data_IF_439251872921
#
_entry.id   IF_439251872921
#
_cell.length_a   1.000
_cell.length_b   1.000
_cell.length_c   1.000
_cell.angle_alpha   90.00
_cell.angle_beta   90.00
_cell.angle_gamma   90.00
#
_symmetry.space_group_name_H-M   'P 1'
#
loop_
_entity.id
_entity.type
_entity.pdbx_description
1 polymer ?
#
# COMPACT_ATOMS: atom_id res chain seq x y z
N UNK A 1 -28.73 2.66 -40.06
CA UNK A 1 -27.18 2.33 -39.86
C UNK A 1 -27.64 2.91 -38.52
N UNK A 2 -26.96 1.44 -38.05
CA UNK A 2 -26.83 1.15 -35.99
C UNK A 2 -25.88 0.97 -35.58
N UNK A 3 -25.67 2.27 -34.51
CA UNK A 3 -24.46 2.40 -34.02
C UNK A 3 -24.39 1.37 -33.20
N UNK A 4 -23.27 0.54 -33.20
CA UNK A 4 -22.55 -0.54 -32.25
C UNK A 4 -22.42 -0.14 -30.83
N UNK A 5 -23.58 -1.33 -30.09
CA UNK A 5 -22.89 -0.72 -28.86
C UNK A 5 -21.48 -0.79 -28.35
N UNK A 6 -21.27 0.32 -27.99
CA UNK A 6 -19.88 0.40 -27.23
C UNK A 6 -19.66 -0.43 -26.02
N UNK A 7 -18.59 -0.84 -25.77
CA UNK A 7 -18.15 -1.97 -24.81
C UNK A 7 -17.97 -1.39 -23.74
N UNK A 8 -18.75 -1.38 -22.42
CA UNK A 8 -18.58 -0.42 -21.42
C UNK A 8 -16.99 -0.59 -20.70
N UNK A 9 -16.74 -2.16 -21.02
CA UNK A 9 -14.82 -2.40 -20.33
C UNK A 9 -14.35 -1.61 -21.28
N UNK A 10 -14.46 -1.26 -22.93
CA UNK A 10 -13.48 -0.80 -23.56
C UNK A 10 -13.51 0.63 -23.30
N UNK A 11 -14.45 1.15 -22.88
CA UNK A 11 -14.90 2.71 -22.47
C UNK A 11 -13.67 2.51 -20.61
N UNK A 12 -13.72 1.78 -20.09
CA UNK A 12 -12.84 1.43 -18.81
C UNK A 12 -11.05 1.68 -19.31
N UNK A 13 -10.84 0.76 -20.30
CA UNK A 13 -9.47 0.82 -20.06
C UNK A 13 -9.01 1.96 -21.23
N UNK A 14 -10.14 2.68 -22.12
CA UNK A 14 -9.70 3.90 -22.93
C UNK A 14 -9.50 4.99 -21.49
N UNK A 15 -10.20 4.84 -20.63
CA UNK A 15 -10.33 5.82 -19.64
C UNK A 15 -8.69 5.64 -18.81
N UNK A 16 -8.50 4.58 -18.59
CA UNK A 16 -7.36 4.46 -17.75
C UNK A 16 -5.74 4.62 -18.62
N UNK A 17 -5.94 4.63 -19.79
CA UNK A 17 -4.44 4.29 -20.91
C UNK A 17 -4.68 5.61 -20.94
N UNK A 18 -5.97 6.80 -20.93
CA UNK A 18 -5.79 8.33 -21.02
C UNK A 18 -4.93 8.99 -19.32
N UNK A 19 -5.34 8.31 -18.77
CA UNK A 19 -4.58 8.69 -17.67
C UNK A 19 -2.63 8.53 -17.44
N UNK A 20 -2.79 7.46 -17.71
CA UNK A 20 -1.26 6.87 -17.74
C UNK A 20 -0.26 7.52 -19.02
N UNK A 21 -0.79 8.11 -20.09
CA UNK A 21 -0.54 9.04 -21.13
C UNK A 21 -0.67 10.49 -20.93
N UNK A 22 -1.23 10.95 -19.72
CA UNK A 22 -1.03 12.31 -19.20
C UNK A 22 0.44 12.39 -18.32
N UNK A 23 1.42 13.52 -19.23
CA UNK A 23 2.88 13.99 -18.21
C UNK A 23 2.24 14.73 -17.24
N UNK A 24 3.10 14.09 -16.03
CA UNK A 24 2.71 14.80 -14.86
C UNK A 24 3.08 16.34 -15.15
N UNK A 25 2.46 17.28 -14.89
CA UNK A 25 2.96 18.82 -15.16
C UNK A 25 3.49 18.76 -13.74
N UNK A 26 4.74 19.24 -13.36
CA UNK A 26 5.43 19.61 -12.46
C UNK A 26 4.52 20.87 -11.73
N UNK A 27 3.54 20.12 -10.28
CA UNK A 27 3.34 20.53 -9.53
C UNK A 27 4.22 21.82 -8.75
N UNK A 28 4.05 22.93 -9.01
CA UNK A 28 4.53 24.02 -8.16
C UNK A 28 4.70 23.70 -6.97
N UNK A 29 5.66 23.56 -6.33
CA UNK A 29 6.34 23.10 -5.11
C UNK A 29 5.42 23.78 -3.79
N UNK A 30 4.54 22.14 -3.46
CA UNK A 30 5.07 22.44 -1.66
C UNK A 30 6.26 21.64 -1.20
N UNK A 31 6.95 22.26 -0.81
CA UNK A 31 7.90 22.30 -0.23
C UNK A 31 8.20 20.91 0.20
N UNK A 32 8.34 19.84 -0.09
CA UNK A 32 8.45 18.49 0.54
C UNK A 32 9.46 19.00 1.43
N UNK A 33 9.14 19.04 3.05
CA UNK A 33 9.71 19.17 4.11
C UNK A 33 10.54 17.53 4.08
N UNK A 34 11.17 16.98 2.99
CA UNK A 34 12.37 15.93 3.12
C UNK A 34 12.58 16.05 5.03
N UNK A 35 11.67 15.17 5.53
CA UNK A 35 11.95 14.89 6.83
C UNK A 35 13.35 13.68 6.93
N UNK A 36 14.03 15.27 7.16
CA UNK A 36 15.48 13.97 7.40
C UNK A 36 15.60 12.97 8.15
N UNK A 37 15.56 11.78 7.62
CA UNK A 37 15.37 10.40 8.83
C UNK A 37 16.40 10.69 9.66
N UNK A 38 16.49 11.66 10.65
CA UNK A 38 17.23 11.08 11.95
C UNK A 38 16.73 11.42 13.46
N UNK A 39 16.04 10.44 13.63
CA UNK A 39 16.15 10.44 15.09
C UNK A 39 15.92 8.64 14.95
N UNK A 40 17.18 8.67 15.98
CA UNK A 40 17.70 7.19 16.29
C UNK A 40 16.82 5.88 17.10
N UNK A 41 15.28 7.12 17.36
CA UNK A 41 14.66 6.55 18.27
C UNK A 41 13.26 6.02 17.56
N UNK A 42 13.19 5.98 16.73
CA UNK A 42 12.20 5.75 15.85
C UNK A 42 12.01 4.06 15.01
N UNK A 43 11.04 3.33 15.67
CA UNK A 43 11.15 2.23 15.18
C UNK A 43 10.11 2.20 14.20
N UNK A 44 10.47 1.52 12.96
CA UNK A 44 9.49 1.40 11.59
C UNK A 44 9.79 0.38 10.63
N UNK A 45 8.46 -0.72 10.62
CA UNK A 45 8.15 -1.11 9.38
C UNK A 45 7.40 -1.12 8.43
N UNK A 46 7.45 -2.12 7.28
CA UNK A 46 6.76 -2.23 6.10
C UNK A 46 5.98 -3.10 6.22
N UNK A 47 4.74 -2.99 5.23
CA UNK A 47 3.79 -4.30 4.80
C UNK A 47 5.03 -5.18 3.30
N UNK A 48 4.39 -6.36 3.48
CA UNK A 48 4.97 -7.16 2.30
C UNK A 48 4.41 -6.71 0.93
N UNK A 49 4.93 -6.56 -0.06
CA UNK A 49 4.20 -6.31 -1.61
C UNK A 49 5.18 -6.29 -2.41
N UNK A 50 4.98 -6.81 -3.90
CA UNK A 50 5.99 -6.44 -4.75
C UNK A 50 6.49 -4.63 -5.01
N UNK A 51 5.36 -3.62 -4.85
CA UNK A 51 5.48 -2.54 -5.29
C UNK A 51 5.51 -1.40 -4.25
N UNK A 52 6.62 -0.36 -3.80
CA UNK A 52 6.76 0.40 -2.79
C UNK A 52 5.48 1.40 -2.66
N UNK A 53 4.38 1.56 -4.19
CA UNK A 53 3.93 2.59 -3.63
C UNK A 53 2.46 2.03 -3.49
N UNK A 54 2.34 0.91 -2.60
CA UNK A 54 1.26 0.14 -2.31
C UNK A 54 1.28 -0.25 -0.96
N UNK A 55 2.78 -0.18 -0.90
CA UNK A 55 3.06 -0.87 0.85
C UNK A 55 3.07 0.58 2.04
N UNK A 56 2.44 -0.44 3.32
CA UNK A 56 1.79 0.49 4.18
C UNK A 56 3.45 0.33 4.71
N UNK A 57 3.90 1.90 5.14
CA UNK A 57 4.65 1.68 6.35
C UNK A 57 4.40 2.11 7.42
N UNK A 58 4.34 1.69 9.10
CA UNK A 58 4.02 1.93 10.11
C UNK A 58 5.92 2.70 10.77
N UNK A 59 5.70 3.73 11.13
CA UNK A 59 6.14 4.55 11.79
C UNK A 59 6.08 5.03 13.44
N UNK A 60 6.87 4.80 14.24
CA UNK A 60 6.32 5.17 15.75
C UNK A 60 6.90 6.55 16.07
N UNK A 61 6.05 7.49 16.70
CA UNK A 61 7.22 8.57 17.01
C UNK A 61 6.37 9.39 18.19
N UNK A 62 6.93 9.92 18.77
CA UNK A 62 6.86 10.59 20.16
C UNK A 62 5.86 11.82 20.31
N UNK A 63 5.17 11.41 20.87
CA UNK A 63 3.64 13.00 21.23
C UNK A 63 4.26 13.43 22.50
N UNK A 64 3.26 14.52 22.65
CA UNK A 64 3.39 14.97 24.16
C UNK A 64 2.89 14.16 25.37
N UNK A 65 3.66 14.54 26.22
CA UNK A 65 3.41 13.32 27.71
C UNK A 65 4.40 11.86 27.81
N UNK A 66 4.98 11.67 27.18
CA UNK A 66 6.06 10.16 26.79
C UNK A 66 4.68 9.37 26.46
N UNK A 67 3.88 9.73 25.87
CA UNK A 67 2.94 8.99 24.72
C UNK A 67 3.60 9.04 23.70
N UNK A 68 3.30 7.78 22.59
CA UNK A 68 3.59 7.49 21.29
C UNK A 68 2.63 7.38 20.61
N UNK A 69 3.02 7.62 18.91
CA UNK A 69 1.80 7.62 18.32
C UNK A 69 2.44 6.56 17.05
N UNK A 70 1.35 5.86 16.49
CA UNK A 70 1.79 5.21 15.30
C UNK A 70 1.61 6.46 14.17
N UNK A 71 2.32 6.23 13.02
CA UNK A 71 1.64 7.12 11.86
C UNK A 71 2.01 5.58 10.81
N UNK A 72 0.52 6.06 10.28
CA UNK A 72 0.72 4.50 9.20
C UNK A 72 0.74 5.45 7.82
N UNK A 73 1.31 4.96 6.78
CA UNK A 73 1.35 5.92 5.30
C UNK A 73 1.69 4.81 4.50
N UNK A 74 0.32 4.52 3.35
CA UNK A 74 0.67 3.76 2.63
C UNK A 74 1.19 4.96 1.20
N UNK A 75 2.27 3.59 0.84
CA UNK A 75 3.67 4.22 -0.22
C UNK A 75 3.98 5.58 0.09
N UNK A 76 4.77 6.22 -0.43
CA UNK A 76 6.13 6.95 -0.49
C UNK A 76 5.70 8.04 -0.28
N UNK A 77 4.44 8.50 -0.72
CA UNK A 77 3.90 9.80 -1.04
C UNK A 77 2.39 10.41 -0.18
N UNK A 78 1.64 9.22 0.04
CA UNK A 78 0.14 9.40 1.10
C UNK A 78 0.02 9.52 1.70
N UNK A 79 -1.00 10.42 2.86
CA UNK A 79 -1.41 11.34 4.02
C UNK A 79 -1.10 9.97 5.16
N UNK A 80 -0.39 10.49 5.79
CA UNK A 80 -0.36 9.40 7.32
C UNK A 80 -1.68 9.62 8.07
N UNK A 81 -2.14 7.84 7.98
CA UNK A 81 -3.14 8.47 9.25
C UNK A 81 -2.54 7.58 10.63
N UNK A 82 -2.45 8.54 11.69
CA UNK A 82 -1.90 8.66 12.96
C UNK A 82 -2.81 7.32 14.11
N UNK A 83 -2.28 6.68 14.64
CA UNK A 83 -2.91 5.95 15.50
C UNK A 83 -3.37 6.88 16.91
N UNK A 84 -4.36 6.16 17.45
CA UNK A 84 -4.72 6.23 19.34
C UNK A 84 -3.19 6.96 19.92
N UNK A 85 -2.78 7.64 20.68
CA UNK A 85 -1.49 7.78 22.06
C UNK A 85 -1.54 6.61 22.52
N UNK A 86 -0.61 6.11 23.06
CA UNK A 86 -0.24 5.00 23.44
C UNK A 86 1.19 4.93 24.56
N UNK A 87 1.75 4.04 24.88
CA UNK A 87 3.08 3.63 26.08
C UNK A 87 4.18 3.38 24.65
N UNK A 88 5.57 3.51 25.06
CA UNK A 88 6.50 3.37 24.08
C UNK A 88 6.44 1.86 23.36
N UNK A 89 6.29 1.12 24.24
CA UNK A 89 6.04 -0.21 24.37
C UNK A 89 4.72 -0.55 23.46
N UNK A 90 3.97 -0.26 23.94
CA UNK A 90 2.26 -0.40 23.22
C UNK A 90 2.36 -0.09 21.52
N UNK A 91 3.36 1.07 21.39
CA UNK A 91 3.08 1.50 20.21
C UNK A 91 4.35 0.64 18.99
N UNK A 92 5.28 0.13 19.73
CA UNK A 92 6.59 -0.82 19.25
C UNK A 92 5.44 -2.29 19.10
N UNK A 93 4.70 -2.94 19.90
CA UNK A 93 3.70 -3.52 19.81
C UNK A 93 2.73 -3.89 18.59
N UNK A 94 1.99 -2.51 18.63
CA UNK A 94 0.90 -2.22 17.73
C UNK A 94 2.05 -2.49 16.25
N UNK A 95 2.62 -2.15 16.00
CA UNK A 95 3.54 -2.07 14.71
C UNK A 95 3.73 -3.37 14.20
N UNK A 96 4.50 -4.01 15.16
CA UNK A 96 4.54 -5.37 14.86
C UNK A 96 3.29 -6.66 14.82
N UNK A 97 2.52 -6.60 15.64
CA UNK A 97 1.39 -7.39 15.67
C UNK A 97 0.48 -6.67 13.91
N UNK A 98 0.50 -5.58 13.37
CA UNK A 98 0.06 -5.10 12.29
C UNK A 98 1.31 -5.41 11.34
N UNK A 99 2.29 -5.48 11.33
CA UNK A 99 3.49 -5.83 10.33
C UNK A 99 2.95 -7.61 9.99
N UNK A 100 2.71 -8.28 11.09
CA UNK A 100 2.52 -9.70 11.23
C UNK A 100 0.95 -10.16 10.95
N UNK A 101 -0.09 -9.34 10.86
CA UNK A 101 -0.83 -8.92 10.15
C UNK A 101 -0.68 -9.13 8.37
N UNK A 102 -0.30 -8.31 8.34
CA UNK A 102 -0.12 -7.70 6.75
C UNK A 102 0.73 -8.90 6.05
N UNK A 103 1.86 -9.78 6.72
CA UNK A 103 2.60 -10.92 6.51
C UNK A 103 1.63 -12.13 6.11
N UNK A 104 0.85 -12.27 7.18
CA UNK A 104 -0.29 -13.31 7.00
C UNK A 104 -1.35 -13.43 5.73
N UNK A 105 -1.73 -12.03 5.74
CA UNK A 105 -2.79 -11.75 5.04
C UNK A 105 -2.33 -11.60 3.03
N UNK A 106 -1.06 -11.28 3.05
CA UNK A 106 -0.35 -11.32 2.40
C UNK A 106 -0.04 -13.14 1.59
N UNK A 107 0.62 -14.08 2.72
CA UNK A 107 1.11 -15.28 2.36
C UNK A 107 -0.64 -15.71 1.76
N UNK A 108 -1.24 -15.68 2.46
CA UNK A 108 -2.85 -16.31 2.31
C UNK A 108 -2.83 -15.79 1.46
N UNK A 109 -2.81 -14.76 0.19
CA UNK A 109 -3.38 -14.04 -0.53
C UNK A 109 -2.09 -14.64 -2.08
N UNK A 110 -0.79 -14.80 -2.15
CA UNK A 110 0.12 -15.53 -2.30
C UNK A 110 -0.23 -16.94 -2.95
N UNK A 111 -0.83 -17.56 -1.46
CA UNK A 111 -1.16 -18.96 -1.88
C UNK A 111 -2.62 -19.67 -2.87
N UNK A 112 -3.41 -18.75 -2.23
CA UNK A 112 -4.58 -18.40 -3.43
C UNK A 112 -4.65 -18.14 -4.43
N UNK A 113 -3.45 -17.33 -5.03
CA UNK A 113 -3.17 -16.75 -6.44
C UNK A 113 -2.12 -18.45 -7.18
N UNK A 114 -1.52 -18.89 -6.49
CA UNK A 114 -0.44 -19.78 -6.86
C UNK A 114 -1.60 -21.02 -7.01
N UNK A 115 -2.53 -21.32 -6.11
CA UNK A 115 -3.72 -22.30 -6.30
C UNK A 115 -4.42 -22.17 -7.43
N UNK A 116 -5.27 -21.02 -7.50
CA UNK A 116 -5.77 -20.35 -8.89
C UNK A 116 -4.94 -20.47 -10.37
N UNK A 117 -3.83 -20.20 -10.16
CA UNK A 117 -3.41 -19.98 -11.24
C UNK A 117 -2.86 -21.51 -11.85
N UNK A 118 -2.35 -22.47 -10.78
CA UNK A 118 -2.37 -23.99 -10.64
C UNK A 118 -3.39 -24.74 -11.50
N UNK A 119 -4.83 -24.02 -10.84
CA UNK A 119 -5.80 -25.15 -11.30
C UNK A 119 -6.08 -24.21 -12.93
N UNK A 120 -6.15 -23.12 -13.25
CA UNK A 120 -6.40 -22.36 -14.67
C UNK A 120 -5.12 -22.75 -15.97
N UNK A 121 -4.05 -23.36 -15.41
CA UNK A 121 -2.76 -23.57 -16.27
C UNK A 121 -2.88 -25.65 -16.24
N UNK A 122 -3.88 -26.08 -15.40
CA UNK A 122 -4.38 -27.54 -15.66
C UNK A 122 -5.14 -27.36 -17.07
N UNK A 123 -4.06 -28.36 -18.06
CA UNK A 123 -4.81 -28.56 -19.36
C UNK A 123 -6.07 -29.73 -19.42
N UNK A 124 -6.78 -28.71 -20.20
CA UNK A 124 -7.93 -29.86 -20.37
C UNK A 124 -7.19 -31.60 -20.63
N UNK A 125 -7.71 -32.74 -19.88
CA UNK A 125 -7.55 -33.85 -20.72
C UNK A 125 -8.80 -34.18 -21.43
N UNK A 126 -7.97 -33.71 -22.27
CA UNK A 126 -8.71 -34.16 -23.66
C UNK A 126 -8.54 -35.96 -23.34
N UNK A 127 -9.84 -36.20 -22.93
CA UNK A 127 -10.10 -37.92 -23.31
C UNK A 127 -11.19 -38.07 -24.16
#
# INVERSE_FOLDING_TARGET
MALAPVDPHDYAFAAISQILDQPEAPRPGLTGVAITPVEDDVYSRSSPGPFDAIRVKWTTRAASNDDYVVDETVGGNSIAVTSRRMTREAAIRFVDDRANEAQQRFDQLRNEMIANLAARTGTPSLL
#
